data_IF_628518312816
#
_entry.id   IF_628518312816
#
_cell.length_a   1.000
_cell.length_b   1.000
_cell.length_c   1.000
_cell.angle_alpha   90.00
_cell.angle_beta   90.00
_cell.angle_gamma   90.00
#
_symmetry.space_group_name_H-M   'P 1'
#
loop_
_entity.id
_entity.type
_entity.pdbx_description
1 polymer ?
#
# COMPACT_ATOMS: atom_id res chain seq x y z
N UNK A 1 -29.88 7.40 12.88
CA UNK A 1 -28.40 7.81 12.57
C UNK A 1 -27.52 6.65 12.74
N UNK A 2 -26.79 6.15 13.22
CA UNK A 2 -25.91 5.08 12.70
C UNK A 2 -27.05 3.98 11.83
N UNK A 3 -27.99 3.58 12.42
CA UNK A 3 -28.71 2.24 11.70
C UNK A 3 -28.91 2.87 10.15
N UNK A 4 -29.55 4.00 10.07
CA UNK A 4 -29.61 4.87 8.39
C UNK A 4 -28.72 4.89 8.11
N UNK A 5 -27.35 5.18 8.58
CA UNK A 5 -26.27 5.19 8.00
C UNK A 5 -25.88 3.74 7.10
N UNK A 6 -26.15 2.44 8.11
CA UNK A 6 -25.86 1.84 7.57
C UNK A 6 -26.71 0.79 6.68
N UNK A 7 -28.34 1.56 6.68
CA UNK A 7 -29.32 1.02 5.73
C UNK A 7 -28.83 1.72 4.11
N UNK A 8 -28.16 2.76 4.73
CA UNK A 8 -27.79 3.76 2.81
C UNK A 8 -27.04 2.63 2.52
N UNK A 9 -25.95 2.52 2.98
CA UNK A 9 -24.13 2.00 2.60
C UNK A 9 -24.80 0.18 1.58
N UNK A 10 -25.63 -0.41 2.43
CA UNK A 10 -26.08 -1.44 2.27
C UNK A 10 -26.96 -0.99 0.68
N UNK A 11 -27.76 -0.13 0.98
CA UNK A 11 -28.33 0.46 -0.39
C UNK A 11 -27.95 0.16 -1.72
N UNK A 12 -26.63 1.07 -1.02
CA UNK A 12 -25.60 1.87 -2.26
C UNK A 12 -24.93 0.45 -2.83
N UNK A 13 -24.51 -0.56 -2.43
CA UNK A 13 -24.02 -1.90 -2.48
C UNK A 13 -24.80 -2.78 -3.41
N UNK A 14 -25.93 -2.55 -2.60
CA UNK A 14 -27.26 -3.80 -3.42
C UNK A 14 -27.52 -3.21 -4.84
N UNK A 15 -27.59 -1.72 -4.87
CA UNK A 15 -28.37 -0.81 -5.66
C UNK A 15 -26.92 -0.93 -7.29
N UNK A 16 -26.30 -1.53 -6.78
CA UNK A 16 -24.70 -1.25 -7.61
C UNK A 16 -24.25 -0.26 -8.13
N UNK A 17 -24.48 0.85 -7.43
CA UNK A 17 -23.83 1.87 -7.52
C UNK A 17 -22.85 2.45 -8.17
N UNK A 18 -22.93 2.71 -9.70
CA UNK A 18 -22.14 2.87 -10.55
C UNK A 18 -20.69 3.73 -10.42
N UNK A 19 -21.29 4.31 -8.95
CA UNK A 19 -20.08 5.22 -8.89
C UNK A 19 -19.10 4.76 -7.57
N UNK A 20 -19.62 4.09 -6.70
CA UNK A 20 -19.29 3.10 -5.93
C UNK A 20 -18.04 2.13 -6.23
N UNK A 21 -18.79 1.46 -7.39
CA UNK A 21 -18.27 -0.19 -8.50
C UNK A 21 -17.01 0.78 -9.18
N UNK A 22 -16.75 1.83 -9.93
CA UNK A 22 -16.06 2.55 -10.07
C UNK A 22 -14.91 2.65 -9.22
N UNK A 23 -15.08 3.23 -8.17
CA UNK A 23 -13.99 4.02 -6.94
C UNK A 23 -13.87 2.29 -6.39
N UNK A 24 -14.15 1.20 -6.28
CA UNK A 24 -13.72 -0.16 -5.79
C UNK A 24 -13.03 -0.38 -6.76
N UNK A 25 -12.92 -0.20 -8.10
CA UNK A 25 -12.24 -0.70 -9.01
C UNK A 25 -11.11 -0.46 -9.19
N UNK A 26 -11.09 0.84 -9.08
CA UNK A 26 -9.71 1.77 -9.36
C UNK A 26 -8.78 1.59 -8.59
N UNK A 27 -9.31 1.96 -7.35
CA UNK A 27 -9.18 1.56 -6.18
C UNK A 27 -7.89 0.13 -5.70
N UNK A 28 -8.48 -0.77 -6.72
CA UNK A 28 -8.24 -2.50 -6.49
C UNK A 28 -7.20 -2.38 -7.63
N UNK A 29 -7.46 -1.53 -8.99
CA UNK A 29 -6.28 -1.92 -9.73
C UNK A 29 -5.50 -1.37 -9.35
N UNK A 30 -4.96 -0.14 -8.93
CA UNK A 30 -4.33 0.57 -8.29
C UNK A 30 -3.64 -0.38 -6.88
N UNK A 31 -3.90 -0.59 -6.17
CA UNK A 31 -3.41 -1.32 -5.32
C UNK A 31 -3.02 -2.71 -5.74
N UNK A 32 -3.58 -3.55 -6.39
CA UNK A 32 -3.09 -4.29 -6.68
C UNK A 32 -1.50 -4.15 -7.95
N UNK A 33 -1.34 -3.11 -8.35
CA UNK A 33 -0.43 -2.94 -9.48
C UNK A 33 0.42 -2.43 -8.95
N UNK A 34 0.56 -1.66 -7.62
CA UNK A 34 1.61 -0.98 -6.65
C UNK A 34 2.31 -2.46 -6.15
N UNK A 35 1.01 -3.32 -5.33
CA UNK A 35 1.49 -4.76 -4.89
C UNK A 35 2.34 -5.09 -5.50
N UNK A 36 2.22 -5.51 -6.82
CA UNK A 36 2.26 -6.68 -7.88
C UNK A 36 4.03 -6.02 -8.00
N UNK A 37 4.10 -5.07 -8.43
CA UNK A 37 5.69 -4.14 -8.62
C UNK A 37 6.51 -4.01 -7.14
N UNK A 38 6.10 -3.91 -6.23
CA UNK A 38 6.54 -3.90 -5.11
C UNK A 38 7.12 -5.08 -4.68
N UNK A 39 6.15 -6.46 -4.98
CA UNK A 39 6.85 -7.75 -4.70
C UNK A 39 7.67 -7.85 -5.64
N UNK A 40 7.49 -7.18 -6.80
CA UNK A 40 8.83 -8.10 -8.10
C UNK A 40 9.98 -7.59 -7.67
N UNK A 41 9.94 -6.53 -6.90
CA UNK A 41 11.49 -6.14 -6.56
C UNK A 41 11.81 -6.32 -5.45
N UNK A 42 10.85 -5.90 -4.18
CA UNK A 42 10.94 -6.36 -2.71
C UNK A 42 11.06 -7.63 -2.41
N UNK A 43 10.71 -8.74 -2.96
CA UNK A 43 11.14 -10.07 -2.68
C UNK A 43 12.79 -10.56 -3.30
N UNK A 44 12.43 -10.26 -4.33
CA UNK A 44 14.34 -10.92 -4.78
C UNK A 44 15.15 -10.28 -4.17
N UNK A 45 15.04 -8.56 -3.67
CA UNK A 45 16.03 -7.99 -2.98
C UNK A 45 16.14 -8.65 -1.24
N UNK A 46 14.55 -8.46 -1.03
CA UNK A 46 14.44 -8.59 0.25
C UNK A 46 15.34 -10.51 0.56
N UNK A 47 15.07 -11.72 -0.49
CA UNK A 47 15.66 -12.90 -0.53
C UNK A 47 17.33 -12.70 -0.72
N UNK A 48 17.61 -11.91 -1.35
CA UNK A 48 19.45 -11.57 -1.75
C UNK A 48 19.76 -10.84 0.19
N UNK A 49 18.96 -10.57 0.61
CA UNK A 49 19.84 -9.56 1.94
C UNK A 49 19.65 -11.15 2.99
N UNK A 50 18.30 -11.83 2.82
CA UNK A 50 18.35 -12.89 3.68
C UNK A 50 19.40 -13.92 3.50
N UNK A 51 19.54 -14.09 1.95
CA UNK A 51 20.54 -15.37 1.77
C UNK A 51 22.09 -15.20 2.38
N UNK A 52 22.39 -13.92 1.72
CA UNK A 52 23.91 -13.47 1.43
C UNK A 52 24.69 -12.74 2.48
N UNK A 53 25.49 -13.22 3.22
CA UNK A 53 25.86 -12.62 4.77
C UNK A 53 27.27 -12.15 4.33
N UNK A 54 27.08 -10.01 3.89
CA UNK A 54 28.01 -9.04 3.47
C UNK A 54 28.05 -8.59 5.10
N UNK A 55 29.42 -8.03 5.34
CA UNK A 55 29.75 -6.78 6.22
C UNK A 55 28.57 -5.73 6.85
N UNK A 56 28.10 -5.23 5.31
CA UNK A 56 27.16 -4.41 5.80
C UNK A 56 25.47 -4.69 5.95
N UNK A 57 25.45 -5.71 6.45
CA UNK A 57 23.92 -6.57 6.20
C UNK A 57 22.73 -5.88 7.34
N UNK A 58 23.53 -5.74 8.47
CA UNK A 58 23.49 -4.95 9.87
C UNK A 58 22.28 -3.58 9.52
N UNK A 59 23.48 -2.86 9.19
CA UNK A 59 22.56 -1.72 8.84
C UNK A 59 21.94 -1.23 7.90
N UNK A 60 21.59 -2.53 6.68
CA UNK A 60 20.77 -2.50 5.69
C UNK A 60 19.37 -3.07 6.45
N UNK A 61 19.38 -3.76 7.34
CA UNK A 61 18.22 -4.62 8.10
C UNK A 61 17.75 -3.45 8.84
N UNK A 62 18.44 -3.05 9.86
CA UNK A 62 18.20 -1.80 10.24
C UNK A 62 17.51 -0.52 9.94
N UNK A 63 17.95 -0.47 8.07
CA UNK A 63 17.56 0.70 7.60
C UNK A 63 16.02 0.32 6.98
N UNK A 64 15.93 -0.95 6.50
CA UNK A 64 14.82 -1.54 5.85
C UNK A 64 13.66 -1.90 7.48
N UNK A 65 13.89 -2.06 8.84
CA UNK A 65 13.26 -2.01 9.71
C UNK A 65 13.18 -0.39 10.09
N UNK A 66 13.30 0.31 9.49
CA UNK A 66 13.08 1.67 9.92
C UNK A 66 12.20 2.52 8.96
N UNK A 67 12.19 1.90 8.02
CA UNK A 67 11.01 2.20 6.51
C UNK A 67 9.85 1.48 6.91
N UNK A 68 9.96 0.16 7.52
CA UNK A 68 8.69 -0.27 8.11
C UNK A 68 7.99 0.30 8.81
N UNK A 69 8.54 1.28 10.07
CA UNK A 69 8.05 1.86 11.10
C UNK A 69 7.74 3.65 10.53
N UNK A 70 8.27 3.79 9.67
CA UNK A 70 7.85 4.99 9.03
C UNK A 70 6.04 5.50 8.59
N UNK A 71 5.68 6.52 9.54
CA UNK A 71 4.31 7.13 9.44
C UNK A 71 3.82 7.32 7.45
N UNK A 72 2.98 6.51 7.18
CA UNK A 72 2.79 6.79 6.29
C UNK A 72 2.67 8.20 5.80
N UNK A 73 1.88 9.10 6.32
CA UNK A 73 1.75 10.77 6.10
C UNK A 73 3.36 11.56 5.41
N UNK A 74 4.31 11.21 6.29
CA UNK A 74 5.81 11.61 6.38
C UNK A 74 6.19 10.78 4.27
N UNK A 75 5.84 9.44 4.18
CA UNK A 75 6.18 9.12 2.79
C UNK A 75 5.49 9.65 1.99
N UNK A 76 3.85 10.07 2.11
CA UNK A 76 2.87 10.75 1.20
C UNK A 76 3.48 12.21 1.05
N UNK A 77 4.38 12.87 2.23
CA UNK A 77 4.44 14.18 1.61
C UNK A 77 5.95 14.45 0.45
N UNK A 78 6.72 13.54 1.20
CA UNK A 78 7.85 13.15 0.16
C UNK A 78 7.57 12.71 -0.90
N UNK A 79 6.87 12.03 -1.36
CA UNK A 79 6.03 11.72 -2.64
C UNK A 79 5.59 12.96 -3.46
N UNK A 80 4.67 13.74 -2.72
CA UNK A 80 4.12 14.84 -3.11
C UNK A 80 5.20 15.81 -3.41
N UNK A 81 6.09 16.42 -3.21
CA UNK A 81 7.39 16.79 -2.90
C UNK A 81 8.00 16.55 -4.47
N UNK A 82 8.34 15.11 -4.68
CA UNK A 82 8.67 14.92 -5.51
C UNK A 82 8.48 14.97 -7.12
N UNK A 83 7.20 15.01 -6.70
CA UNK A 83 6.28 14.74 -8.47
C UNK A 83 5.39 16.33 -8.44
N UNK A 84 5.74 16.97 -8.01
CA UNK A 84 4.98 18.75 -7.42
C UNK A 84 6.22 19.39 -8.39
#
# INVERSE_FOLDING_TARGET
MFSEALLASVQLILAFDQELVAIVVLSLQVSLLAVALAALIGLPLGALVAVFRFPGRGLLVALLNALMGLPPVVVGLVVYLLLS
#
